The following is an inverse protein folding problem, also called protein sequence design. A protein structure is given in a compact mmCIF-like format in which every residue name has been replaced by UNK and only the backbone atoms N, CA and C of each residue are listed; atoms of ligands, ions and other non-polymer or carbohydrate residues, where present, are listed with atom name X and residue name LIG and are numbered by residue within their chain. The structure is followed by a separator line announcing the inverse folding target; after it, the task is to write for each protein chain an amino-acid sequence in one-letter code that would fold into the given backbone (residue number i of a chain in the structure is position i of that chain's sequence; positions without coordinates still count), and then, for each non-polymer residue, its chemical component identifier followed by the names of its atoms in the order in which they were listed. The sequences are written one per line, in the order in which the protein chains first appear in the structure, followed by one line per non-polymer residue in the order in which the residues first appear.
data_IF_905964708965
#
_entry.id   IF_905964708965
#
_cell.length_a   1.000
_cell.length_b   1.000
_cell.length_c   1.000
_cell.angle_alpha   90.00
_cell.angle_beta   90.00
_cell.angle_gamma   90.00
#
_symmetry.space_group_name_H-M   'P 1'
#
loop_
_entity.id
_entity.type
_entity.pdbx_description
1 polymer ?
#
# COMPACT_ATOMS: atom_id res chain seq x y z
N UNK A 1 -18.86 8.30 -1.41
CA UNK A 1 -18.94 6.73 -1.56
C UNK A 1 -19.38 6.61 -0.21
N UNK A 2 -20.92 5.99 0.62
CA UNK A 2 -20.10 5.19 1.69
C UNK A 2 -20.11 3.65 1.68
N UNK A 3 -19.19 3.07 2.86
CA UNK A 3 -18.99 1.76 2.65
C UNK A 3 -20.56 0.77 2.53
N UNK A 4 -20.40 -0.30 1.77
CA UNK A 4 -21.40 -1.13 1.22
C UNK A 4 -22.28 -1.55 2.63
N UNK A 5 -23.22 -1.49 2.86
CA UNK A 5 -23.55 -2.18 4.28
C UNK A 5 -23.10 -3.73 4.93
N UNK A 6 -22.96 -4.48 3.72
CA UNK A 6 -22.06 -5.31 4.27
C UNK A 6 -20.97 -5.49 4.64
N UNK A 7 -20.24 -4.19 3.97
CA UNK A 7 -18.80 -4.02 4.64
C UNK A 7 -18.85 -3.96 6.27
N UNK A 8 -19.71 -2.78 6.72
CA UNK A 8 -19.48 -2.25 7.61
C UNK A 8 -20.31 -3.29 8.69
N UNK A 9 -20.98 -4.58 8.44
CA UNK A 9 -21.78 -5.79 9.47
C UNK A 9 -19.95 -6.48 9.41
N UNK A 10 -19.43 -6.85 8.18
CA UNK A 10 -18.33 -8.09 8.70
C UNK A 10 -17.20 -7.17 9.44
N UNK A 11 -16.84 -5.39 9.41
CA UNK A 11 -16.06 -4.93 10.28
C UNK A 11 -16.79 -4.92 11.38
N UNK A 12 -18.12 -4.60 12.10
CA UNK A 12 -18.38 -4.97 13.58
C UNK A 12 -18.23 -6.04 13.84
N UNK A 13 -18.60 -7.32 12.89
CA UNK A 13 -18.08 -8.48 13.43
C UNK A 13 -16.72 -8.99 13.51
N UNK A 14 -15.96 -8.33 13.20
CA UNK A 14 -14.45 -7.97 13.52
C UNK A 14 -14.20 -7.04 14.52
N UNK A 15 -14.61 -6.12 14.73
CA UNK A 15 -14.22 -5.38 16.29
C UNK A 15 -14.93 -6.39 17.41
N UNK A 16 -15.68 -7.35 16.94
CA UNK A 16 -16.06 -7.95 18.37
C UNK A 16 -15.08 -8.86 18.30
N UNK A 17 -14.70 -9.88 17.62
CA UNK A 17 -13.41 -10.54 17.73
C UNK A 17 -12.16 -9.88 18.23
N UNK A 18 -11.79 -8.72 18.48
CA UNK A 18 -10.55 -7.66 18.63
C UNK A 18 -11.51 -7.46 20.13
N UNK A 19 -12.44 -7.58 20.35
CA UNK A 19 -13.06 -6.61 21.87
C UNK A 19 -12.55 -8.89 22.69
N UNK A 20 -13.39 -9.57 21.71
CA UNK A 20 -13.13 -10.85 22.88
C UNK A 20 -11.77 -11.24 22.75
N UNK A 21 -10.34 -10.99 22.38
CA UNK A 21 -9.25 -11.41 22.32
C UNK A 21 -8.24 -10.07 23.31
N UNK A 22 -8.94 -9.37 23.88
CA UNK A 22 -8.99 -8.19 25.36
C UNK A 22 -8.80 -6.94 25.03
N UNK A 23 -9.11 -6.26 23.69
CA UNK A 23 -8.66 -5.34 23.36
C UNK A 23 -9.52 -4.11 23.54
N UNK A 24 -9.27 -2.83 23.66
CA UNK A 24 -10.60 -2.05 24.02
C UNK A 24 -10.89 -1.22 22.94
N UNK A 25 -12.00 -1.19 22.18
CA UNK A 25 -12.36 -0.54 20.92
C UNK A 25 -12.97 0.82 21.66
N UNK A 26 -12.44 1.96 21.41
CA UNK A 26 -12.77 3.29 21.40
C UNK A 26 -13.61 3.69 19.97
N UNK A 27 -14.67 4.58 20.13
CA UNK A 27 -15.66 4.80 19.05
C UNK A 27 -15.08 5.01 17.95
N UNK A 28 -15.74 5.64 16.78
CA UNK A 28 -15.12 6.08 15.77
C UNK A 28 -14.38 7.13 15.66
N UNK A 29 -12.97 7.25 15.22
CA UNK A 29 -12.24 8.03 15.14
C UNK A 29 -12.55 8.73 13.53
N UNK A 30 -12.97 10.40 13.45
CA UNK A 30 -12.69 10.87 12.65
C UNK A 30 -11.29 11.74 12.34
N UNK A 31 -10.57 11.55 11.18
CA UNK A 31 -9.72 12.83 10.48
C UNK A 31 -10.37 13.94 10.39
N UNK A 32 -9.30 15.27 10.63
CA UNK A 32 -9.89 16.45 11.02
C UNK A 32 -9.40 17.61 9.86
N UNK A 33 -8.47 16.60 9.19
CA UNK A 33 -7.81 17.89 8.18
C UNK A 33 -7.89 17.22 6.61
N UNK A 34 -7.61 15.15 7.04
CA UNK A 34 -8.05 14.74 5.85
C UNK A 34 -9.04 14.00 6.16
N UNK A 35 -10.05 14.87 4.60
CA UNK A 35 -11.13 14.21 4.09
C UNK A 35 -10.90 13.72 2.60
N UNK A 36 -12.07 12.75 2.27
CA UNK A 36 -11.94 12.97 0.72
C UNK A 36 -11.90 14.04 -0.22
N UNK A 37 -12.98 15.11 0.71
CA UNK A 37 -13.00 15.85 -0.03
C UNK A 37 -12.03 17.28 -0.54
N UNK A 38 -11.28 16.89 1.10
CA UNK A 38 -9.76 17.79 0.87
C UNK A 38 -9.42 16.83 -0.07
N UNK A 39 -8.87 15.92 0.17
CA UNK A 39 -8.66 15.02 -1.18
C UNK A 39 -8.54 15.60 -2.88
N UNK A 40 -9.84 15.88 -2.92
CA UNK A 40 -10.16 15.42 -4.31
C UNK A 40 -10.10 17.31 -4.84
N UNK A 41 -10.11 18.05 -3.68
CA UNK A 41 -9.94 19.48 -3.98
C UNK A 41 -8.23 19.98 -4.05
N UNK A 42 -7.80 18.99 -3.29
CA UNK A 42 -6.14 19.54 -3.77
C UNK A 42 -5.44 18.12 -4.77
N UNK A 43 -5.79 17.22 -5.48
CA UNK A 43 -5.75 16.69 -6.13
C UNK A 43 -4.23 17.11 -6.56
N UNK A 44 -4.02 18.06 -7.53
CA UNK A 44 -3.42 18.86 -8.28
C UNK A 44 -1.73 19.18 -7.72
N UNK A 45 -1.97 19.46 -6.33
CA UNK A 45 -1.18 20.15 -5.54
C UNK A 45 -0.74 18.91 -5.06
N UNK A 46 -1.54 17.73 -4.81
CA UNK A 46 -0.82 16.43 -4.26
C UNK A 46 0.11 15.08 -5.10
N UNK A 47 -0.24 15.95 -6.07
CA UNK A 47 0.24 14.92 -7.27
C UNK A 47 1.41 15.60 -7.89
N UNK A 48 1.63 17.46 -7.75
CA UNK A 48 2.76 17.46 -8.37
C UNK A 48 4.19 16.86 -7.94
N UNK A 49 4.72 16.85 -6.67
CA UNK A 49 5.94 16.12 -6.09
C UNK A 49 5.76 15.15 -6.67
N UNK A 50 4.58 13.98 -7.15
CA UNK A 50 4.46 13.11 -7.69
C UNK A 50 5.10 12.73 -9.05
N UNK A 51 4.55 13.81 -9.65
CA UNK A 51 5.14 13.83 -10.99
C UNK A 51 6.28 14.15 -10.79
N UNK A 52 7.25 15.53 -10.74
CA UNK A 52 8.32 15.89 -10.17
C UNK A 52 9.11 14.12 -10.14
N UNK A 53 8.88 13.79 -8.85
CA UNK A 53 9.76 12.76 -8.56
C UNK A 53 9.86 11.38 -9.32
N UNK A 54 8.88 11.06 -9.68
CA UNK A 54 9.03 10.07 -11.34
C UNK A 54 10.05 10.42 -11.94
N UNK A 55 9.60 11.82 -12.81
CA UNK A 55 10.95 12.33 -14.23
C UNK A 55 11.96 11.92 -13.28
N UNK A 56 12.53 12.66 -12.32
CA UNK A 56 14.23 12.47 -11.83
C UNK A 56 14.60 11.10 -11.16
N UNK A 57 13.46 10.38 -10.81
CA UNK A 57 14.24 8.88 -10.03
C UNK A 57 14.05 7.68 -11.34
N UNK A 58 13.40 7.99 -12.34
CA UNK A 58 13.64 7.11 -13.37
C UNK A 58 14.99 7.59 -13.90
N UNK A 59 15.30 8.82 -13.84
CA UNK A 59 17.00 9.23 -14.44
C UNK A 59 18.08 8.65 -13.84
N UNK A 60 17.82 8.57 -12.44
CA UNK A 60 18.67 8.43 -11.40
C UNK A 60 18.89 7.14 -11.37
N UNK A 61 17.63 6.12 -11.76
CA UNK A 61 17.45 4.92 -11.39
C UNK A 61 18.37 3.91 -12.87
N UNK A 62 18.03 4.97 -14.02
CA UNK A 62 18.61 4.15 -15.14
C UNK A 62 20.33 4.51 -15.30
N UNK A 63 20.79 5.87 -14.64
CA UNK A 63 21.92 5.80 -14.31
C UNK A 63 22.76 5.00 -13.23
N UNK A 64 22.25 3.98 -12.06
CA UNK A 64 22.51 2.92 -11.32
C UNK A 64 23.19 1.71 -12.17
N UNK A 65 22.41 1.73 -13.39
CA UNK A 65 22.09 0.39 -14.05
C UNK A 65 23.91 -0.12 -14.23
N UNK A 66 23.91 -1.42 -14.50
CA UNK A 66 25.21 -1.50 -14.96
C UNK A 66 25.49 -2.43 -16.54
N UNK A 67 24.04 -2.76 -16.41
CA UNK A 67 23.69 -3.17 -17.68
C UNK A 67 21.74 -2.48 -18.13
N UNK A 68 22.36 -1.68 -19.61
CA UNK A 68 20.98 -1.09 -19.62
C UNK A 68 20.47 -1.23 -21.48
N UNK A 69 20.15 -2.77 -21.49
CA UNK A 69 19.77 -3.11 -22.87
C UNK A 69 19.36 -2.35 -23.83
N UNK A 70 18.40 -1.55 -23.60
CA UNK A 70 17.53 -0.76 -24.55
C UNK A 70 17.98 0.78 -24.23
N UNK A 71 19.29 1.33 -23.57
CA UNK A 71 20.38 2.20 -23.14
C UNK A 71 19.07 3.60 -22.98
N UNK A 72 17.92 3.39 -22.11
CA UNK A 72 17.17 4.07 -21.56
C UNK A 72 17.62 4.97 -20.30
N UNK A 73 17.48 6.35 -20.80
CA UNK A 73 18.56 7.03 -19.51
C UNK A 73 17.10 8.26 -18.98
N UNK A 74 15.65 8.11 -20.07
CA UNK A 74 14.98 9.30 -19.24
C UNK A 74 13.42 8.96 -19.40
N UNK A 75 12.93 9.20 -18.64
CA UNK A 75 11.26 9.14 -18.45
C UNK A 75 10.87 9.25 -20.07
N UNK A 76 11.13 10.08 -20.41
CA UNK A 76 11.25 10.55 -22.27
C UNK A 76 11.94 8.86 -22.91
N UNK A 77 12.59 8.00 -22.61
CA UNK A 77 12.96 7.43 -23.51
C UNK A 77 12.09 6.17 -22.99
N UNK A 78 11.67 6.19 -21.95
CA UNK A 78 11.02 4.90 -21.62
C UNK A 78 9.31 5.05 -22.26
N UNK A 79 8.65 6.31 -22.12
CA UNK A 79 7.38 6.44 -23.01
C UNK A 79 7.87 6.29 -24.71
N UNK A 80 8.60 6.37 -25.42
CA UNK A 80 9.27 6.37 -26.71
C UNK A 80 9.43 4.93 -26.54
N UNK A 81 10.39 3.90 -26.14
CA UNK A 81 10.43 2.39 -26.58
C UNK A 81 8.42 2.17 -26.45
N UNK A 82 8.35 2.47 -25.15
CA UNK A 82 6.66 1.92 -25.08
C UNK A 82 6.30 1.91 -26.05
N UNK A 83 5.90 3.02 -26.79
CA UNK A 83 4.75 3.40 -27.97
C UNK A 83 6.01 2.60 -29.18
N UNK A 84 7.03 2.97 -29.34
CA UNK A 84 7.57 1.95 -30.67
C UNK A 84 7.60 0.55 -30.51
N UNK A 85 7.48 -0.16 -28.92
CA UNK A 85 7.71 -1.48 -29.21
C UNK A 85 6.45 -2.30 -28.44
N UNK A 86 5.90 -3.16 -30.17
CA UNK A 86 4.06 -3.65 -29.94
C UNK A 86 3.79 -4.88 -29.13
N UNK A 87 4.81 -4.97 -28.57
CA UNK A 87 4.76 -6.05 -27.25
C UNK A 87 4.67 -5.86 -25.91
N UNK A 88 4.64 -4.30 -25.83
CA UNK A 88 4.90 -3.53 -24.62
C UNK A 88 2.86 -3.13 -24.64
N UNK A 89 1.80 -3.57 -26.18
CA UNK A 89 0.67 -3.42 -26.09
C UNK A 89 0.44 -1.29 -25.89
N UNK A 90 1.08 -0.39 -26.35
CA UNK A 90 1.04 0.84 -26.12
C UNK A 90 -0.61 1.54 -26.81
N UNK A 91 -1.22 0.50 -27.05
CA UNK A 91 -2.82 0.97 -27.95
C UNK A 91 -3.68 0.52 -26.56
N UNK A 92 -3.31 -0.48 -26.24
CA UNK A 92 -4.23 -0.98 -24.83
C UNK A 92 -4.27 -0.60 -23.27
N UNK A 93 -3.03 0.40 -23.41
CA UNK A 93 -2.79 0.98 -21.90
C UNK A 93 -2.17 2.41 -21.97
N UNK A 94 -3.21 3.44 -21.66
CA UNK A 94 -2.48 4.77 -21.86
C UNK A 94 -1.70 4.99 -20.83
N UNK A 95 -0.50 6.10 -20.84
CA UNK A 95 0.34 6.12 -19.83
C UNK A 95 0.06 7.78 -19.51
N UNK A 96 -0.76 8.34 -19.89
CA UNK A 96 -1.26 9.86 -19.85
C UNK A 96 -0.56 10.48 -18.24
N UNK A 97 -0.33 9.65 -17.37
CA UNK A 97 -0.06 10.31 -16.04
C UNK A 97 1.87 10.57 -16.31
N UNK A 98 2.41 9.43 -16.91
CA UNK A 98 3.78 9.82 -17.28
C UNK A 98 4.12 10.86 -18.59
N UNK A 99 3.37 11.07 -19.44
CA UNK A 99 3.39 11.86 -20.47
C UNK A 99 3.09 13.48 -19.53
N UNK A 100 2.14 13.49 -18.65
CA UNK A 100 1.62 14.69 -17.98
C UNK A 100 3.66 15.16 -16.77
N UNK A 101 3.75 13.89 -16.17
CA UNK A 101 5.12 14.16 -15.65
C UNK A 101 6.63 14.53 -16.71
N UNK A 102 6.35 14.32 -17.62
CA UNK A 102 7.66 14.61 -18.84
C UNK A 102 6.95 16.44 -19.35
N UNK A 103 5.73 16.10 -19.33
CA UNK A 103 4.87 17.82 -19.81
C UNK A 103 5.40 18.69 -19.19
N UNK A 104 5.36 18.72 -17.48
CA UNK A 104 5.60 19.74 -16.41
C UNK A 104 6.52 20.65 -16.60
N UNK A 105 8.08 20.48 -17.60
CA UNK A 105 8.81 21.42 -17.79
C UNK A 105 9.78 21.36 -16.84
N UNK A 106 10.09 22.71 -16.37
CA UNK A 106 10.98 23.38 -15.09
C UNK A 106 9.96 23.69 -13.49
N UNK A 107 9.32 23.49 -14.10
CA UNK A 107 7.90 23.48 -12.97
C UNK A 107 8.13 22.24 -12.15
N UNK A 108 8.18 20.69 -12.62
CA UNK A 108 8.48 19.52 -12.08
C UNK A 108 9.60 19.38 -11.34
N UNK A 109 10.62 20.74 -11.45
CA UNK A 109 11.50 20.56 -10.77
C UNK A 109 11.50 20.17 -9.16
N UNK A 110 12.16 20.11 -8.66
CA UNK A 110 12.43 19.32 -7.02
C UNK A 110 12.61 20.67 -6.01
N UNK A 111 13.10 21.44 -6.91
CA UNK A 111 13.49 22.82 -6.22
C UNK A 111 12.75 24.33 -5.85
N UNK A 112 11.31 23.82 -6.55
CA UNK A 112 10.41 24.62 -6.85
C UNK A 112 9.87 24.79 -5.16
N UNK A 113 9.26 25.86 -5.00
CA UNK A 113 8.66 26.08 -3.46
C UNK A 113 7.17 24.94 -4.05
N UNK A 114 6.83 24.85 -5.10
CA UNK A 114 5.39 24.46 -5.21
C UNK A 114 5.69 22.80 -5.05
N UNK A 115 7.00 22.46 -5.77
CA UNK A 115 7.66 20.89 -5.18
C UNK A 115 7.48 20.37 -3.93
N UNK A 116 8.66 21.81 -3.21
CA UNK A 116 8.20 21.92 -1.66
C UNK A 116 7.10 21.21 -0.90
N UNK A 117 5.69 22.50 -1.27
CA UNK A 117 5.01 22.05 -0.84
C UNK A 117 3.81 21.15 -0.93
N UNK A 118 3.99 20.70 -1.97
CA UNK A 118 3.32 19.21 -2.34
C UNK A 118 4.18 18.08 -1.16
N UNK A 119 5.15 17.74 -1.56
CA UNK A 119 6.22 17.34 -0.70
C UNK A 119 6.11 17.11 0.34
N UNK A 120 5.65 18.09 1.26
CA UNK A 120 5.69 18.37 2.62
C UNK A 120 4.18 17.78 3.28
N UNK A 121 3.44 18.23 2.27
CA UNK A 121 1.87 18.03 2.66
C UNK A 121 1.45 16.42 2.84
N UNK A 122 2.08 15.32 1.93
CA UNK A 122 1.70 14.09 2.73
C UNK A 122 2.20 13.49 3.83
N UNK A 123 3.62 13.34 4.10
CA UNK A 123 4.14 13.85 5.81
C UNK A 123 3.42 14.70 6.60
N UNK A 124 2.63 15.82 6.58
CA UNK A 124 2.09 16.59 7.17
C UNK A 124 0.67 15.77 7.50
N UNK A 125 0.00 15.35 6.10
CA UNK A 125 -1.10 14.28 6.72
C UNK A 125 -1.14 12.82 7.60
N UNK A 126 -0.14 12.45 7.14
CA UNK A 126 0.56 11.53 7.86
C UNK A 126 0.77 11.30 9.37
N UNK A 127 1.05 12.54 9.61
CA UNK A 127 1.23 12.81 11.24
C UNK A 127 0.16 12.72 11.89
N UNK A 128 -1.13 12.82 11.19
CA UNK A 128 -2.86 12.88 11.61
C UNK A 128 -3.27 11.49 12.15
N UNK A 129 -2.45 10.45 11.48
CA UNK A 129 -2.65 8.81 12.34
C UNK A 129 -1.78 9.12 13.73
N UNK A 130 -0.95 9.62 14.09
CA UNK A 130 0.07 9.63 15.06
C UNK A 130 -1.02 10.60 16.46
N UNK A 131 -1.61 11.56 15.66
CA UNK A 131 -2.37 12.64 16.41
C UNK A 131 -3.40 12.14 16.93
N UNK A 132 -4.26 11.39 16.12
CA UNK A 132 -5.81 10.28 16.88
C UNK A 132 -5.61 9.77 17.53
N UNK A 133 -4.48 8.62 17.44
CA UNK A 133 -3.90 7.91 17.90
C UNK A 133 -3.70 8.41 19.61
N UNK A 134 -2.64 9.35 19.67
CA UNK A 134 -2.91 9.94 21.14
C UNK A 134 -3.91 10.74 21.46
N UNK A 135 -4.78 11.07 20.91
CA UNK A 135 -5.90 12.23 21.55
C UNK A 135 -6.73 11.00 22.12
N UNK A 136 -7.35 9.61 21.25
CA UNK A 136 -8.14 8.70 21.55
C UNK A 136 -7.31 8.08 22.77
N UNK A 137 -6.07 7.78 23.08
CA UNK A 137 -5.15 7.01 24.21
C UNK A 137 -5.08 5.37 22.96
N UNK A 138 -5.37 5.83 21.94
CA UNK A 138 -4.93 4.54 21.05
C UNK A 138 -3.79 4.13 20.72
N UNK A 139 -3.72 2.71 20.16
CA UNK A 139 -2.04 2.12 20.43
C UNK A 139 -2.68 2.32 18.61
N UNK A 140 -3.25 1.60 17.97
CA UNK A 140 -3.40 1.20 16.49
C UNK A 140 -5.27 1.89 15.82
N UNK A 141 -5.41 2.06 14.51
CA UNK A 141 -6.95 2.34 13.98
C UNK A 141 -6.76 0.65 13.37
N UNK A 142 -7.91 0.27 13.60
CA UNK A 142 -8.31 -0.49 12.40
C UNK A 142 -9.51 0.15 11.63
N UNK A 143 -9.48 -0.38 10.43
CA UNK A 143 -10.23 0.30 9.52
C UNK A 143 -10.66 -0.76 8.33
N UNK A 144 -12.27 -0.28 8.09
CA UNK A 144 -12.60 -1.61 7.03
C UNK A 144 -12.09 -1.33 5.46
N UNK A 145 -11.50 -2.50 4.54
CA UNK A 145 -10.83 -2.95 3.49
C UNK A 145 -12.16 -2.98 2.70
N UNK A 146 -12.71 -2.54 1.39
CA UNK A 146 -12.76 -3.09 0.81
C UNK A 146 -11.87 -2.74 -0.74
N UNK A 147 -11.47 -4.10 -1.19
CA UNK A 147 -10.91 -4.06 -2.51
C UNK A 147 -11.83 -5.04 -3.79
N UNK A 148 -12.32 -3.92 -4.06
CA UNK A 148 -13.08 -5.22 -5.80
C UNK A 148 -12.07 -4.98 -6.23
N UNK A 149 -11.03 -5.98 -6.38
CA UNK A 149 -10.29 -6.82 -7.16
C UNK A 149 -11.14 -7.46 -8.54
N UNK A 150 -11.16 -6.59 -9.68
CA UNK A 150 -12.25 -7.05 -10.86
C UNK A 150 -12.36 -8.94 -10.96
N UNK A 151 -11.38 -9.91 -10.27
CA UNK A 151 -11.32 -11.25 -10.35
C UNK A 151 -13.26 -11.37 -9.39
N UNK A 152 -13.83 -11.87 -9.63
CA UNK A 152 -15.03 -11.73 -9.02
C UNK A 152 -15.37 -13.23 -8.39
N UNK A 153 -14.02 -13.81 -8.00
CA UNK A 153 -14.35 -15.24 -7.11
C UNK A 153 -14.07 -14.48 -5.87
N UNK A 154 -15.58 -14.04 -4.99
CA UNK A 154 -15.30 -13.82 -3.79
C UNK A 154 -14.65 -12.53 -3.18
N UNK A 155 -15.11 -10.98 -3.52
CA UNK A 155 -14.97 -9.93 -2.89
C UNK A 155 -14.94 -9.89 -1.49
N UNK A 156 -13.50 -10.30 -1.00
CA UNK A 156 -13.27 -10.37 0.34
C UNK A 156 -13.40 -8.88 1.17
N UNK A 157 -13.74 -9.06 2.14
CA UNK A 157 -13.37 -8.00 3.57
C UNK A 157 -12.58 -7.61 4.03
N UNK A 158 -11.73 -6.94 4.25
CA UNK A 158 -10.85 -6.76 5.23
C UNK A 158 -10.16 -5.83 6.10
N UNK A 159 -10.03 -6.69 7.30
CA UNK A 159 -9.75 -5.14 8.09
C UNK A 159 -7.72 -5.10 8.37
N UNK A 160 -7.91 -3.47 8.70
CA UNK A 160 -6.63 -2.75 8.31
C UNK A 160 -6.16 -2.34 9.31
N UNK A 161 -4.79 -3.25 10.01
CA UNK A 161 -4.32 -2.04 10.85
C UNK A 161 -3.51 -1.43 10.80
N UNK A 162 -3.76 -0.14 11.52
CA UNK A 162 -2.51 1.35 11.27
C UNK A 162 -2.14 1.71 12.59
N UNK A 163 -0.94 1.77 12.81
CA UNK A 163 -0.37 2.32 13.80
C UNK A 163 0.89 3.49 13.69
N UNK A 164 1.64 3.94 14.58
CA UNK A 164 1.87 5.15 13.99
C UNK A 164 3.74 4.89 13.08
N UNK A 165 3.88 5.65 12.92
CA UNK A 165 5.36 5.43 12.29
C UNK A 165 6.41 4.48 12.89
N UNK A 166 6.89 3.87 12.67
CA UNK A 166 7.68 1.99 13.20
C UNK A 166 6.97 1.20 14.61
N UNK A 167 5.67 1.43 14.36
CA UNK A 167 5.07 0.36 14.91
C UNK A 167 4.67 -0.92 14.61
N UNK A 168 5.70 -1.33 13.48
CA UNK A 168 5.50 -2.73 12.83
C UNK A 168 5.39 -3.68 13.77
N UNK A 169 5.97 -3.84 14.94
CA UNK A 169 6.03 -5.36 15.52
C UNK A 169 4.72 -5.18 16.52
N UNK A 170 4.24 -3.93 16.52
CA UNK A 170 2.41 -3.70 17.21
C UNK A 170 1.87 -4.08 16.14
N UNK A 171 1.68 -3.43 15.06
CA UNK A 171 0.49 -3.69 13.76
C UNK A 171 0.93 -5.14 13.51
N UNK A 172 1.88 -5.99 13.65
CA UNK A 172 2.03 -7.28 13.32
C UNK A 172 1.64 -7.68 14.33
N UNK A 173 1.77 -8.22 15.24
CA UNK A 173 1.32 -8.48 16.59
C UNK A 173 -0.10 -8.19 16.78
N UNK A 174 -0.75 -7.42 16.54
CA UNK A 174 -2.08 -7.16 16.47
C UNK A 174 -2.74 -8.36 15.35
N UNK A 175 -2.44 -8.27 13.92
CA UNK A 175 -2.85 -9.00 13.34
C UNK A 175 -2.64 -10.27 12.99
N UNK A 176 -1.22 -10.57 14.24
CA UNK A 176 -1.39 -11.90 13.82
C UNK A 176 -2.73 -12.55 15.17
N UNK A 177 -2.54 -11.82 16.37
CA UNK A 177 -3.58 -11.82 17.26
C UNK A 177 -5.63 -12.20 16.34
N UNK A 178 -5.36 -10.93 15.38
CA UNK A 178 -6.75 -11.35 14.81
C UNK A 178 -6.70 -12.76 13.94
N UNK A 179 -5.95 -13.45 13.50
CA UNK A 179 -5.45 -13.94 12.38
C UNK A 179 -5.89 -15.05 13.02
N UNK A 180 -5.35 -15.43 14.32
CA UNK A 180 -5.31 -16.92 15.10
C UNK A 180 -6.86 -16.91 15.71
N UNK A 181 -7.02 -15.89 16.23
CA UNK A 181 -8.65 -16.21 16.60
C UNK A 181 -9.67 -16.48 15.64
N UNK A 182 -9.56 -16.18 14.57
CA UNK A 182 -10.98 -16.14 13.32
C UNK A 182 -10.16 -17.12 12.43
N UNK A 183 -8.84 -17.59 11.76
CA UNK A 183 -8.75 -18.66 10.58
C UNK A 183 -9.28 -18.20 9.73
N UNK A 184 -9.93 -17.01 9.14
CA UNK A 184 -10.73 -16.43 7.74
C UNK A 184 -10.19 -17.12 6.90
N UNK A 185 -8.72 -16.73 6.54
CA UNK A 185 -8.33 -17.55 5.16
C UNK A 185 -8.24 -19.03 5.44
N UNK A 186 -8.59 -19.95 6.15
CA UNK A 186 -8.16 -21.50 5.76
C UNK A 186 -9.80 -21.61 5.77
N UNK A 187 -10.85 -20.83 6.03
CA UNK A 187 -12.08 -20.98 5.50
C UNK A 187 -12.09 -21.01 3.83
N UNK A 188 -11.56 -20.17 3.56
CA UNK A 188 -11.15 -19.94 2.04
C UNK A 188 -10.23 -20.97 1.35
N UNK A 189 -10.77 -21.64 0.71
CA UNK A 189 -10.18 -22.81 -0.07
C UNK A 189 -9.85 -21.86 -1.99
N UNK A 190 -8.95 -21.02 -2.22
CA UNK A 190 -8.32 -20.55 -3.36
C UNK A 190 -8.95 -22.08 -4.55
N UNK A 191 -9.09 -21.57 -5.94
CA UNK A 191 -8.91 -22.42 -6.95
C UNK A 191 -8.00 -22.87 -7.62
N UNK A 192 -6.93 -21.59 -7.39
CA UNK A 192 -5.89 -21.76 -7.74
C UNK A 192 -4.97 -21.21 -7.01
N UNK A 193 -3.98 -22.07 -6.11
CA UNK A 193 -2.96 -21.63 -5.66
C UNK A 193 -1.83 -21.42 -6.11
N UNK A 194 -0.82 -20.54 -6.17
CA UNK A 194 -0.02 -20.30 -6.12
C UNK A 194 1.20 -21.62 -6.08
N UNK A 195 1.86 -22.16 -7.20
CA UNK A 195 2.28 -23.46 -6.96
C UNK A 195 4.18 -23.43 -6.55
N UNK A 196 4.46 -21.56 -6.60
CA UNK A 196 5.58 -21.13 -6.71
C UNK A 196 5.93 -20.16 -5.32
N UNK A 197 6.32 -21.09 -4.09
CA UNK A 197 7.10 -20.40 -3.62
C UNK A 197 8.23 -19.37 -3.77
N UNK A 198 8.34 -18.27 -3.21
CA UNK A 198 8.95 -17.27 -3.54
C UNK A 198 10.49 -17.70 -2.54
N UNK A 199 10.48 -19.01 -1.74
CA UNK A 199 11.60 -19.67 -0.93
C UNK A 199 11.48 -21.07 -1.30
N UNK A 200 12.26 -21.32 -2.69
CA UNK A 200 12.61 -22.45 -2.42
C UNK A 200 13.07 -23.47 -1.56
N UNK A 201 14.01 -22.54 -1.05
CA UNK A 201 14.56 -23.19 0.21
C UNK A 201 14.18 -22.22 0.93
N UNK A 202 13.35 -23.32 2.28
CA UNK A 202 13.35 -22.69 3.61
C UNK A 202 14.37 -22.19 4.20
N UNK A 203 14.83 -21.07 4.38
CA UNK A 203 16.12 -20.48 4.84
C UNK A 203 15.86 -19.08 4.67
N UNK A 204 16.10 -18.80 6.47
CA UNK A 204 16.12 -17.17 6.46
C UNK A 204 17.39 -16.75 6.75
N UNK A 205 17.69 -15.75 6.73
CA UNK A 205 19.44 -15.58 7.13
C UNK A 205 19.15 -14.40 8.54
N UNK A 206 19.64 -14.93 9.84
CA UNK A 206 19.34 -14.51 10.67
C UNK A 206 20.81 -14.41 11.16
N UNK A 207 21.26 -13.34 11.91
CA UNK A 207 22.82 -12.84 11.90
C UNK A 207 23.94 -13.53 11.44
N UNK A 208 23.84 -13.86 9.75
CA UNK A 208 25.07 -14.12 9.08
C UNK A 208 24.60 -15.46 9.04
N UNK A 209 23.79 -16.50 9.78
CA UNK A 209 23.73 -17.68 9.41
C UNK A 209 22.43 -17.96 8.87
N UNK A 210 22.24 -19.23 7.83
CA UNK A 210 20.73 -19.41 7.44
C UNK A 210 20.23 -20.21 8.29
N UNK A 211 19.40 -19.77 8.89
CA UNK A 211 18.87 -20.78 9.32
C UNK A 211 17.21 -21.42 8.94
N UNK A 212 16.89 -22.94 8.74
CA UNK A 212 15.93 -23.55 8.39
C UNK A 212 14.55 -23.33 9.05
N UNK A 213 13.46 -22.69 8.50
CA UNK A 213 12.31 -22.39 9.31
C UNK A 213 11.35 -23.63 8.50
N UNK A 214 11.39 -24.53 9.73
CA UNK A 214 10.17 -25.82 9.64
C UNK A 214 8.94 -24.94 10.57
N UNK A 215 7.98 -24.82 9.61
CA UNK A 215 6.76 -25.17 9.92
C UNK A 215 6.12 -26.27 10.32
N UNK A 216 5.75 -26.39 11.89
CA UNK A 216 5.35 -27.55 12.52
C UNK A 216 4.00 -27.98 11.87
N UNK A 217 4.31 -28.95 10.98
CA UNK A 217 2.71 -29.81 10.67
C UNK A 217 2.07 -29.96 12.15
N UNK A 218 1.01 -29.46 12.43
CA UNK A 218 0.50 -29.49 13.47
C UNK A 218 -0.61 -30.64 12.96
N UNK A 219 -0.48 -32.37 13.00
CA UNK A 219 -1.41 -32.95 11.86
C UNK A 219 -3.01 -32.86 11.76
N UNK A 220 -3.34 -32.84 10.42
CA UNK A 220 -5.15 -33.21 10.62
C UNK A 220 -5.56 -34.67 10.55
N UNK A 221 -5.69 -34.74 11.67
CA UNK A 221 -7.09 -36.07 11.32
C UNK A 221 -8.59 -35.06 11.30
#
# INVERSE_FOLDING_TARGET
MGAKPWVAEKFEEALEVIKSIGATVVGCATFFEWTLQFYENNKEEMDFSFYASVRNNIETFFSLMKHNPHNLHTLRDVIRYTEETPKEGPGQWNFNTLVRAVDGGDEADRDTARFMASHNLRPHIGMEIARLLGKHECDILAVPLWIETTSSIGAGTSIMFIGRRFDDGLVISAAYAFEQATHHIDKFRPIVVPRTELFKENKVKIRGDWVKVTRSQQGHR
#
